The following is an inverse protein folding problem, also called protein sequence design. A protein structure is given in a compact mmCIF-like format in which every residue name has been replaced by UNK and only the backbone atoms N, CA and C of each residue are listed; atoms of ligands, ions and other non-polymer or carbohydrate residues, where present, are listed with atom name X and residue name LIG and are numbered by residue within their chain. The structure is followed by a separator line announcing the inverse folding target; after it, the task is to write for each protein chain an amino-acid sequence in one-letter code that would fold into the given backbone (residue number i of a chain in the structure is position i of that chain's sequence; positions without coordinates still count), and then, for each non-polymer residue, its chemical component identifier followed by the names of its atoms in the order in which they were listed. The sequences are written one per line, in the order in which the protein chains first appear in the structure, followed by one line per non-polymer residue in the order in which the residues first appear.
data_IF_003734300322
#
_entry.id   IF_003734300322
#
_cell.length_a   1.000
_cell.length_b   1.000
_cell.length_c   1.000
_cell.angle_alpha   90.00
_cell.angle_beta   90.00
_cell.angle_gamma   90.00
#
_symmetry.space_group_name_H-M   'P 1'
#
loop_
_entity.id
_entity.type
_entity.pdbx_description
1 polymer ?
#
# COMPACT_ATOMS: atom_id res chain seq x y z
N UNK A 1 14.44 -5.26 3.83
CA UNK A 1 13.92 -6.35 3.63
C UNK A 1 12.65 -6.86 3.90
N UNK A 2 13.69 -7.62 4.92
CA UNK A 2 12.47 -8.58 5.58
C UNK A 2 11.35 -7.84 6.17
N UNK A 3 11.53 -6.65 6.55
CA UNK A 3 10.07 -5.95 7.18
C UNK A 3 9.10 -5.57 6.07
N UNK A 4 9.59 -5.43 4.63
CA UNK A 4 8.75 -5.12 3.79
C UNK A 4 7.81 -6.50 3.45
N UNK A 5 8.39 -7.02 3.49
CA UNK A 5 8.04 -8.86 3.04
C UNK A 5 6.90 -9.07 4.07
N UNK A 6 6.85 -8.98 5.50
CA UNK A 6 5.96 -8.91 6.36
C UNK A 6 4.84 -8.05 6.66
N UNK A 7 5.43 -6.80 6.30
CA UNK A 7 4.30 -5.74 6.45
C UNK A 7 3.05 -6.16 5.66
N UNK A 8 4.10 -6.63 3.95
CA UNK A 8 2.98 -7.04 2.86
C UNK A 8 2.18 -7.97 3.37
N UNK A 9 2.91 -9.09 3.42
CA UNK A 9 1.80 -10.64 3.98
C UNK A 9 0.57 -10.33 5.17
N UNK A 10 1.37 -9.60 6.16
CA UNK A 10 -0.06 -8.85 7.43
C UNK A 10 -1.27 -8.12 6.15
N UNK A 11 -0.82 -7.52 5.59
CA UNK A 11 -2.29 -6.46 4.50
C UNK A 11 -2.51 -7.76 3.86
N UNK A 12 -2.24 -8.56 3.02
CA UNK A 12 -2.84 -9.48 2.85
C UNK A 12 -3.49 -10.38 3.25
N UNK A 13 -2.84 -10.64 4.64
CA UNK A 13 -4.19 -11.55 6.11
C UNK A 13 -5.18 -10.78 6.71
N UNK A 14 -4.68 -9.44 6.58
CA UNK A 14 -6.15 -8.87 7.03
C UNK A 14 -7.56 -8.30 5.54
N UNK A 15 -8.05 -9.88 5.65
CA UNK A 15 -9.00 -9.86 4.88
C UNK A 15 -10.35 -9.08 4.77
N UNK A 16 -10.39 -8.60 6.14
CA UNK A 16 -11.83 -7.77 6.18
C UNK A 16 -11.38 -6.55 6.08
N UNK A 17 -12.24 -5.83 4.57
CA UNK A 17 -12.37 -4.46 4.79
C UNK A 17 -12.61 -3.53 5.35
N UNK A 18 -12.73 -3.98 6.70
CA UNK A 18 -12.92 -2.93 7.91
C UNK A 18 -11.61 -2.71 8.80
N UNK A 19 -11.21 -3.72 9.12
CA UNK A 19 -10.25 -4.27 9.75
C UNK A 19 -8.79 -3.28 8.69
N UNK A 20 -8.60 -3.10 6.97
CA UNK A 20 -7.88 -2.64 6.57
C UNK A 20 -8.00 -1.49 6.96
N UNK A 21 -9.19 -0.54 6.66
CA UNK A 21 -9.28 0.68 6.59
C UNK A 21 -9.13 1.39 8.16
N UNK A 22 -9.55 0.19 9.15
CA UNK A 22 -8.90 1.13 10.27
C UNK A 22 -7.08 0.71 10.48
N UNK A 23 -7.06 0.50 10.33
CA UNK A 23 -5.00 0.15 10.31
C UNK A 23 -4.88 1.66 8.95
N UNK A 24 -5.20 1.51 8.01
CA UNK A 24 -4.47 2.56 7.29
C UNK A 24 -5.52 3.99 7.87
N UNK A 25 -6.31 4.06 8.68
CA UNK A 25 -6.55 5.51 9.40
C UNK A 25 -5.94 5.94 10.77
N UNK A 26 -4.68 4.67 10.61
CA UNK A 26 -3.97 5.35 11.73
C UNK A 26 -2.47 5.55 11.52
N UNK A 27 -2.23 5.24 9.94
CA UNK A 27 -1.24 6.08 9.43
C UNK A 27 -1.32 7.05 8.41
N UNK A 28 -1.05 8.34 8.58
CA UNK A 28 -0.47 9.19 8.33
C UNK A 28 -0.56 8.95 6.56
N UNK A 29 -1.24 8.83 5.33
CA UNK A 29 -0.73 8.73 4.05
C UNK A 29 -1.49 9.68 3.29
N UNK A 30 -1.17 10.24 2.54
CA UNK A 30 -1.57 11.42 1.62
C UNK A 30 -2.83 11.39 0.73
N UNK A 31 -4.09 11.48 0.11
CA UNK A 31 -5.06 10.90 -0.95
C UNK A 31 -4.52 10.16 -2.21
N UNK A 32 -3.26 10.64 -2.57
CA UNK A 32 -3.12 9.80 -3.54
C UNK A 32 -2.19 8.35 -3.08
N UNK A 33 -1.10 8.41 -1.46
CA UNK A 33 -1.19 7.06 -1.04
C UNK A 33 -1.98 6.32 -0.83
N UNK A 34 -3.20 6.83 0.00
CA UNK A 34 -4.43 5.77 -0.33
C UNK A 34 -4.84 5.56 -1.10
N UNK A 35 -4.62 5.81 -2.48
CA UNK A 35 -5.55 5.48 -3.68
C UNK A 35 -4.87 4.45 -4.10
N UNK A 36 -3.03 4.93 -4.08
CA UNK A 36 -2.10 3.42 -4.51
C UNK A 36 -2.42 2.19 -3.49
N UNK A 37 -2.65 2.53 -2.87
CA UNK A 37 -2.60 1.15 -1.68
C UNK A 37 -4.12 0.54 -2.15
N UNK A 38 -5.05 1.16 -1.99
CA UNK A 38 -6.52 0.78 -2.33
C UNK A 38 -6.41 0.09 -3.63
N UNK A 39 -5.79 0.59 -4.75
CA UNK A 39 -5.78 0.28 -6.02
C UNK A 39 -5.32 -1.64 -5.72
N UNK A 40 -4.11 -1.47 -5.41
CA UNK A 40 -3.23 -2.38 -5.52
C UNK A 40 -3.81 -3.27 -4.12
N UNK A 41 -4.00 -3.21 -3.13
CA UNK A 41 -4.44 -4.66 -2.20
C UNK A 41 -5.54 -4.85 -2.34
N UNK A 42 -6.52 -3.95 -2.77
CA UNK A 42 -8.14 -3.84 -2.50
C UNK A 42 -8.79 -4.37 -3.74
N UNK A 43 -8.17 -4.40 -5.34
CA UNK A 43 -8.32 -4.03 -6.12
C UNK A 43 -7.77 -5.35 -6.81
N UNK A 44 -6.75 -5.80 -6.50
CA UNK A 44 -5.43 -6.36 -7.02
C UNK A 44 -4.69 -5.87 -8.23
N UNK A 45 -4.73 -4.71 -8.60
CA UNK A 45 -3.62 -3.93 -9.50
C UNK A 45 -2.53 -3.97 -9.74
N UNK A 46 -1.77 -4.51 -10.44
CA UNK A 46 -0.29 -4.71 -9.83
C UNK A 46 0.14 -3.13 -10.32
N UNK A 47 1.46 -3.20 -10.26
CA UNK A 47 2.07 -1.67 -9.86
C UNK A 47 1.82 -1.04 -11.23
N UNK A 48 2.48 -1.55 -12.10
CA UNK A 48 2.39 -1.36 -13.63
C UNK A 48 1.26 -0.64 -13.82
N UNK A 49 -0.33 -1.66 -13.62
CA UNK A 49 -1.03 -1.23 -14.04
C UNK A 49 -1.57 0.57 -13.43
N UNK A 50 -1.16 -0.04 -11.96
CA UNK A 50 -1.32 1.42 -11.22
C UNK A 50 -0.42 2.69 -12.06
N UNK A 51 0.45 2.76 -12.43
CA UNK A 51 1.37 3.41 -12.98
C UNK A 51 0.99 4.01 -14.18
N UNK A 52 0.75 3.45 -15.00
CA UNK A 52 -0.16 3.77 -15.92
C UNK A 52 -1.59 4.39 -16.32
N UNK A 53 -2.30 4.37 -14.69
CA UNK A 53 -3.26 4.82 -14.49
C UNK A 53 -3.40 6.06 -14.18
N UNK A 54 -2.26 6.13 -13.19
CA UNK A 54 -2.08 7.53 -12.11
C UNK A 54 -0.90 8.32 -13.86
N UNK A 55 -0.26 7.64 -14.50
CA UNK A 55 0.25 8.61 -15.42
C UNK A 55 1.87 9.00 -15.06
N UNK A 56 2.34 7.95 -14.21
CA UNK A 56 3.47 7.57 -13.63
C UNK A 56 4.06 6.60 -14.44
N UNK A 57 5.68 6.48 -14.10
CA UNK A 57 6.75 5.46 -14.71
C UNK A 57 6.51 4.30 -13.19
N UNK A 58 7.06 2.98 -13.88
CA UNK A 58 6.79 2.30 -13.23
C UNK A 58 7.85 2.11 -11.63
N UNK A 59 9.18 2.96 -11.96
CA UNK A 59 9.76 3.10 -10.69
C UNK A 59 9.53 4.43 -10.19
N UNK A 60 8.54 5.20 -10.34
CA UNK A 60 7.66 6.34 -9.54
C UNK A 60 7.54 5.33 -8.71
N UNK A 61 6.18 4.67 -9.22
CA UNK A 61 5.05 4.05 -7.81
C UNK A 61 5.84 3.12 -7.28
N UNK A 62 6.79 2.30 -8.01
CA UNK A 62 7.49 1.25 -6.84
C UNK A 62 7.98 1.89 -5.52
N UNK A 63 8.57 3.20 -5.90
CA UNK A 63 9.21 4.00 -4.80
C UNK A 63 8.47 4.84 -4.10
N UNK A 64 7.00 5.06 -4.35
CA UNK A 64 6.03 5.32 -3.43
C UNK A 64 5.16 4.19 -3.22
N UNK A 65 5.45 2.87 -3.66
CA UNK A 65 4.80 1.69 -2.49
C UNK A 65 5.67 1.26 -1.77
N UNK A 66 7.15 1.25 -1.84
CA UNK A 66 7.88 1.32 -0.50
C UNK A 66 7.56 2.06 0.41
N UNK A 67 7.31 3.49 -0.07
CA UNK A 67 7.06 4.49 1.55
C UNK A 67 6.28 4.64 1.79
N UNK A 68 5.23 3.39 1.53
CA UNK A 68 3.78 3.85 1.89
C UNK A 68 4.20 2.53 3.24
N UNK A 69 4.68 1.73 2.41
CA UNK A 69 4.26 0.09 3.22
C UNK A 69 5.67 0.21 4.54
N UNK A 70 6.67 1.21 4.55
CA UNK A 70 7.27 1.82 5.68
C UNK A 70 6.76 2.41 6.75
N UNK A 71 5.88 3.48 6.27
CA UNK A 71 5.07 4.11 6.87
C UNK A 71 4.16 3.17 7.23
N UNK A 72 3.65 2.00 6.84
CA UNK A 72 2.50 0.87 7.36
C UNK A 72 2.91 -0.13 8.85
N UNK A 73 4.46 -0.42 8.03
CA UNK A 73 5.36 -1.21 9.29
C UNK A 73 5.19 -0.67 10.58
N UNK A 74 5.30 0.81 10.51
CA UNK A 74 5.21 1.56 11.90
C UNK A 74 4.67 1.22 12.44
N UNK A 75 3.82 1.16 12.13
CA UNK A 75 1.76 0.96 12.58
C UNK A 75 1.28 -0.44 13.20
N UNK A 76 1.86 -1.24 12.38
CA UNK A 76 1.97 -3.19 12.44
C UNK A 76 2.90 -3.48 13.42
N UNK A 77 4.05 -2.77 14.04
CA UNK A 77 4.74 -2.91 14.79
C UNK A 77 4.33 -2.63 16.18
#
# INVERSE_FOLDING_TARGET
MTEHILTRKKLVDIADLKTFNQVLDLVILTPEERKIIDMHYLQGKSLVEIAFELNYSEITICRKHQKIIKKISRVLK
#
